data_IF_784578206003
#
_entry.id   IF_784578206003
#
_cell.length_a   1.000
_cell.length_b   1.000
_cell.length_c   1.000
_cell.angle_alpha   90.00
_cell.angle_beta   90.00
_cell.angle_gamma   90.00
#
_symmetry.space_group_name_H-M   'P 1'
#
loop_
_entity.id
_entity.type
_entity.pdbx_description
1 polymer ?
#
# COMPACT_ATOMS: atom_id res chain seq x y z
N UNK A 1 -11.09 -0.34 70.12
CA UNK A 1 -9.75 -0.68 69.55
C UNK A 1 -9.49 -0.16 68.85
N UNK A 2 -8.66 0.71 68.91
CA UNK A 2 -7.95 1.80 67.42
C UNK A 2 -7.10 1.00 66.78
N UNK A 3 -6.47 1.67 65.65
CA UNK A 3 -5.59 2.32 65.16
C UNK A 3 -6.27 3.22 64.25
N UNK A 4 -6.24 4.54 63.91
CA UNK A 4 -5.17 5.24 63.69
C UNK A 4 -4.78 5.56 62.05
N UNK A 5 -5.46 6.41 61.37
CA UNK A 5 -4.73 7.78 60.74
C UNK A 5 -3.62 7.39 59.62
N UNK A 6 -3.17 7.72 58.59
CA UNK A 6 -3.24 10.10 58.91
C UNK A 6 -3.49 10.55 57.07
N UNK A 7 -3.81 11.38 56.95
CA UNK A 7 -3.98 12.18 55.67
C UNK A 7 -2.50 12.77 54.99
N UNK A 8 -2.35 13.92 54.51
CA UNK A 8 -1.53 14.00 53.51
C UNK A 8 -0.56 15.14 53.75
N UNK A 9 0.44 14.80 52.36
CA UNK A 9 1.42 16.22 51.77
C UNK A 9 1.57 16.48 50.95
N UNK A 10 1.30 17.20 49.68
CA UNK A 10 1.54 18.83 50.33
C UNK A 10 3.26 18.91 50.51
N UNK A 11 3.52 19.66 49.72
CA UNK A 11 3.71 20.81 48.93
C UNK A 11 5.05 21.53 48.27
N UNK A 12 4.84 22.02 47.54
CA UNK A 12 6.31 22.78 46.97
C UNK A 12 7.21 22.57 46.35
N UNK A 13 7.72 23.26 45.38
CA UNK A 13 7.61 24.46 44.86
C UNK A 13 9.31 24.41 44.59
N UNK A 14 9.21 25.67 43.13
CA UNK A 14 10.59 26.15 42.46
C UNK A 14 11.54 25.47 41.70
N UNK A 15 11.90 25.89 40.50
CA UNK A 15 12.69 26.89 40.64
C UNK A 15 12.09 27.55 38.42
N UNK A 16 11.57 29.10 38.10
CA UNK A 16 11.77 28.95 37.03
C UNK A 16 13.61 29.25 37.00
N UNK A 17 13.84 28.88 35.51
CA UNK A 17 15.12 28.82 34.67
C UNK A 17 14.71 29.76 33.18
N UNK A 18 14.67 30.20 32.92
CA UNK A 18 14.52 31.01 31.54
C UNK A 18 15.18 30.39 30.49
N UNK A 19 14.35 29.68 29.65
CA UNK A 19 14.93 29.55 28.43
C UNK A 19 14.56 30.57 27.47
N UNK A 20 15.92 30.85 26.94
CA UNK A 20 15.55 32.34 25.80
C UNK A 20 15.04 31.71 24.07
N UNK A 21 13.93 32.57 23.78
CA UNK A 21 14.00 31.89 22.44
C UNK A 21 15.01 32.35 21.76
N UNK A 22 14.91 31.03 21.06
CA UNK A 22 16.04 31.01 19.98
C UNK A 22 15.21 31.65 18.65
N UNK A 23 16.01 33.09 18.60
CA UNK A 23 15.94 33.62 16.77
C UNK A 23 16.56 32.08 16.17
N UNK A 24 15.95 31.76 15.48
CA UNK A 24 16.56 31.12 14.03
C UNK A 24 16.75 32.39 12.79
N UNK A 25 18.19 32.46 12.23
CA UNK A 25 17.56 33.30 10.81
C UNK A 25 16.77 32.49 10.39
N UNK A 26 16.25 33.83 9.97
CA UNK A 26 15.12 33.61 8.34
C UNK A 26 16.26 33.88 7.45
N UNK A 27 17.10 32.67 7.05
CA UNK A 27 18.24 32.45 5.88
C UNK A 27 16.99 32.45 4.26
N UNK A 28 16.31 33.68 3.88
CA UNK A 28 15.71 33.74 2.96
C UNK A 28 16.54 33.35 1.43
N UNK A 29 15.97 32.20 1.17
CA UNK A 29 16.58 31.28 -0.35
C UNK A 29 15.74 32.19 -1.20
N UNK A 30 15.97 33.68 -1.44
CA UNK A 30 15.30 33.70 -2.72
C UNK A 30 15.91 33.11 -4.37
N UNK A 31 15.20 32.87 -5.13
CA UNK A 31 16.09 32.12 -6.59
C UNK A 31 16.16 30.85 -6.59
N UNK A 32 14.31 30.14 -6.70
CA UNK A 32 14.43 28.87 -7.57
C UNK A 32 14.10 29.31 -8.97
N UNK A 33 14.87 28.86 -9.73
CA UNK A 33 15.07 29.44 -11.16
C UNK A 33 13.78 28.69 -11.80
N UNK A 34 12.73 28.97 -12.90
CA UNK A 34 12.57 27.78 -13.03
C UNK A 34 13.12 26.80 -14.43
N UNK A 35 13.14 25.59 -13.67
CA UNK A 35 13.99 24.47 -14.95
C UNK A 35 12.86 24.35 -15.62
N UNK A 36 12.96 25.05 -16.85
CA UNK A 36 12.34 24.45 -18.31
C UNK A 36 12.64 22.81 -18.31
N UNK A 37 11.92 22.13 -17.40
CA UNK A 37 12.50 20.69 -17.89
C UNK A 37 11.71 19.75 -19.32
N UNK A 38 12.49 20.14 -20.59
CA UNK A 38 11.81 19.77 -21.30
C UNK A 38 11.69 17.80 -21.07
N UNK A 39 10.83 17.59 -21.04
CA UNK A 39 10.39 16.14 -21.36
C UNK A 39 10.81 15.50 -22.13
N UNK A 40 11.48 14.54 -22.23
CA UNK A 40 12.09 13.66 -23.43
C UNK A 40 11.19 12.40 -22.66
N UNK A 41 10.30 12.05 -23.67
CA UNK A 41 10.25 10.04 -22.64
C UNK A 41 11.24 9.27 -23.88
N UNK A 42 12.36 9.08 -23.47
CA UNK A 42 13.08 8.06 -24.22
C UNK A 42 13.05 6.92 -23.30
N UNK A 43 11.33 6.18 -23.34
CA UNK A 43 11.50 4.86 -22.46
C UNK A 43 11.78 4.28 -24.32
N UNK A 44 12.81 2.90 -23.72
CA UNK A 44 13.27 1.86 -24.46
C UNK A 44 11.48 1.06 -24.71
N UNK A 45 11.20 0.85 -25.46
CA UNK A 45 10.15 -0.06 -25.50
C UNK A 45 10.38 -1.57 -25.02
N UNK A 46 10.12 -1.81 -23.63
CA UNK A 46 10.01 -2.87 -23.19
C UNK A 46 8.88 -3.69 -23.83
N UNK A 47 9.15 -5.03 -23.76
CA UNK A 47 8.68 -6.57 -24.51
C UNK A 47 7.72 -6.58 -23.54
N UNK A 48 6.67 -6.01 -23.13
CA UNK A 48 5.91 -5.32 -21.89
C UNK A 48 4.38 -6.61 -22.03
N UNK A 49 4.36 -7.21 -22.70
CA UNK A 49 2.57 -7.81 -22.97
C UNK A 49 3.11 -9.05 -22.86
N UNK A 50 4.34 -10.01 -23.04
CA UNK A 50 4.60 -11.48 -23.12
C UNK A 50 4.84 -11.53 -21.68
N UNK A 51 5.74 -11.12 -21.33
CA UNK A 51 6.12 -10.76 -19.79
C UNK A 51 5.13 -10.94 -18.94
N UNK A 52 4.44 -10.08 -19.07
CA UNK A 52 2.74 -10.10 -17.91
C UNK A 52 2.30 -11.60 -18.24
N UNK A 53 1.62 -11.81 -19.10
CA UNK A 53 1.29 -12.74 -18.95
C UNK A 53 1.52 -14.30 -18.71
N UNK A 54 3.06 -14.40 -18.83
CA UNK A 54 3.79 -15.40 -18.49
C UNK A 54 3.94 -15.47 -16.99
N UNK A 55 4.37 -14.33 -16.34
CA UNK A 55 4.13 -14.03 -15.04
C UNK A 55 2.34 -14.56 -14.07
N UNK A 56 1.60 -14.27 -14.75
CA UNK A 56 -0.06 -14.59 -14.64
C UNK A 56 -0.29 -16.14 -14.69
N UNK A 57 0.88 -16.52 -15.73
CA UNK A 57 0.58 -18.18 -15.89
C UNK A 57 1.79 -19.08 -14.67
N UNK A 58 2.68 -17.91 -14.14
CA UNK A 58 3.49 -18.95 -12.97
C UNK A 58 3.19 -18.65 -11.56
N UNK A 59 2.37 -16.92 -11.69
CA UNK A 59 1.25 -17.22 -9.91
C UNK A 59 0.47 -17.96 -10.19
N UNK A 60 -0.67 -18.74 -11.10
CA UNK A 60 -1.47 -19.18 -11.20
C UNK A 60 -1.23 -20.84 -11.36
N UNK A 61 0.17 -21.18 -11.10
CA UNK A 61 0.64 -22.40 -11.30
C UNK A 61 1.59 -22.42 -9.67
N UNK A 62 2.31 -21.59 -9.03
CA UNK A 62 3.14 -21.68 -8.33
C UNK A 62 3.15 -21.02 -6.91
N UNK A 63 1.54 -19.96 -7.05
CA UNK A 63 1.47 -19.29 -5.77
C UNK A 63 -0.29 -20.09 -5.79
N UNK A 64 -1.01 -19.87 -6.61
CA UNK A 64 -2.61 -20.18 -6.81
C UNK A 64 -2.93 -21.82 -6.35
N UNK A 65 -1.66 -22.43 -7.43
CA UNK A 65 -1.91 -24.18 -7.33
C UNK A 65 -1.78 -24.51 -6.10
N UNK A 66 -0.81 -24.28 -5.01
CA UNK A 66 -1.01 -24.88 -3.75
C UNK A 66 -2.06 -24.66 -3.05
N UNK A 67 -2.58 -23.51 -3.28
CA UNK A 67 -3.92 -23.10 -2.09
C UNK A 67 -4.81 -23.95 -2.52
N UNK A 68 -5.59 -24.19 -0.91
CA UNK A 68 -6.33 -25.18 -0.75
C UNK A 68 -7.93 -24.18 -1.60
N UNK A 69 -7.82 -23.62 -2.00
CA UNK A 69 -8.71 -22.32 -3.01
C UNK A 69 -9.58 -23.36 -3.90
N UNK A 70 -10.85 -23.02 -4.53
CA UNK A 70 -11.51 -23.54 -5.16
C UNK A 70 -11.25 -23.14 -6.58
N UNK A 71 -10.81 -23.72 -7.84
CA UNK A 71 -10.73 -23.65 -9.20
C UNK A 71 -11.21 -22.45 -9.40
N UNK A 72 -12.50 -22.00 -9.23
CA UNK A 72 -13.30 -21.00 -9.58
C UNK A 72 -12.63 -19.27 -8.53
N UNK A 73 -12.60 -20.15 -7.55
CA UNK A 73 -11.99 -18.51 -6.57
C UNK A 73 -10.80 -18.14 -7.39
N UNK A 74 -9.52 -19.00 -7.32
CA UNK A 74 -8.56 -18.95 -8.30
C UNK A 74 -8.71 -18.13 -9.54
N UNK A 75 -9.51 -18.70 -9.95
CA UNK A 75 -9.77 -17.86 -11.66
C UNK A 75 -10.34 -16.36 -11.54
N UNK A 76 -11.07 -16.14 -10.48
CA UNK A 76 -11.11 -15.09 -10.06
C UNK A 76 -10.43 -14.39 -9.95
N UNK A 77 -9.23 -14.42 -8.89
CA UNK A 77 -8.13 -13.89 -8.36
C UNK A 77 -7.62 -13.25 -9.78
N UNK A 78 -7.13 -14.50 -10.61
CA UNK A 78 -6.11 -14.25 -11.87
C UNK A 78 -6.98 -13.03 -12.92
N UNK A 79 -8.20 -13.01 -13.06
CA UNK A 79 -8.92 -12.09 -13.86
C UNK A 79 -8.88 -11.22 -13.03
N UNK A 80 -9.44 -10.48 -11.59
CA UNK A 80 -9.41 -9.38 -10.83
C UNK A 80 -7.57 -8.93 -10.73
N UNK A 81 -6.79 -9.50 -10.84
CA UNK A 81 -5.26 -9.39 -11.06
C UNK A 81 -5.48 -8.57 -12.70
N UNK A 82 -5.72 -9.50 -13.58
CA UNK A 82 -5.32 -8.93 -15.11
C UNK A 82 -6.26 -7.77 -15.17
N UNK A 83 -7.11 -7.12 -14.48
CA UNK A 83 -7.75 -6.22 -14.81
C UNK A 83 -7.56 -4.69 -13.90
N UNK A 84 -6.87 -5.13 -12.84
CA UNK A 84 -6.18 -4.15 -11.94
C UNK A 84 -4.92 -3.70 -11.29
N UNK A 85 -4.20 -4.88 -12.05
CA UNK A 85 -2.45 -4.69 -12.52
C UNK A 85 -2.19 -4.45 -13.44
N UNK A 86 -1.35 -3.54 -13.46
CA UNK A 86 -0.48 -3.64 -14.97
C UNK A 86 1.05 -3.44 -14.51
N UNK A 87 2.29 -3.19 -15.64
CA UNK A 87 2.88 -2.95 -15.77
C UNK A 87 3.77 -2.12 -14.74
N UNK A 88 3.15 -1.17 -13.78
CA UNK A 88 3.72 -0.07 -12.85
C UNK A 88 3.52 -0.96 -11.15
N UNK A 89 2.46 -1.44 -10.96
CA UNK A 89 2.06 -2.28 -9.77
C UNK A 89 2.62 -3.11 -9.44
N UNK A 90 2.56 -3.28 -7.90
CA UNK A 90 3.19 -4.44 -7.30
C UNK A 90 2.32 -5.67 -7.26
N UNK A 91 2.87 -6.74 -6.87
CA UNK A 91 1.74 -8.10 -6.53
C UNK A 91 1.41 -8.29 -5.22
N UNK A 92 0.64 -8.63 -5.26
CA UNK A 92 -0.03 -9.27 -3.44
C UNK A 92 0.38 -10.41 -2.68
N UNK A 93 0.54 -9.64 -1.70
CA UNK A 93 0.63 -11.68 -1.30
C UNK A 93 -0.79 -12.19 -1.01
N UNK A 94 -0.84 -13.26 -1.25
CA UNK A 94 -2.21 -14.12 -1.88
C UNK A 94 -2.26 -15.08 -0.21
N UNK A 95 -3.64 -14.90 0.23
CA UNK A 95 -3.70 -16.17 1.57
C UNK A 95 -4.74 -16.42 1.59
N UNK A 96 -5.20 -17.74 1.80
CA UNK A 96 -6.34 -18.52 1.44
C UNK A 96 -7.47 -18.03 2.95
N UNK A 97 -8.51 -18.11 2.49
CA UNK A 97 -9.44 -17.86 3.99
C UNK A 97 -9.84 -19.02 4.43
N UNK A 98 -10.75 -19.46 5.87
CA UNK A 98 -11.13 -20.85 5.67
C UNK A 98 -12.38 -21.03 4.91
N UNK A 99 -13.43 -19.93 4.51
CA UNK A 99 -14.45 -19.75 3.44
C UNK A 99 -14.10 -19.76 1.98
N UNK A 100 -12.95 -20.21 1.65
CA UNK A 100 -12.42 -20.65 0.44
C UNK A 100 -12.39 -19.41 -0.44
N UNK A 101 -12.29 -17.68 0.34
CA UNK A 101 -11.91 -16.69 0.06
C UNK A 101 -10.44 -16.98 -0.27
N UNK A 102 -9.97 -15.65 -1.88
CA UNK A 102 -8.48 -15.16 -1.36
C UNK A 102 -8.31 -14.17 -0.50
N UNK A 103 -7.54 -14.03 0.16
CA UNK A 103 -7.50 -12.56 0.44
C UNK A 103 -5.82 -12.36 -0.24
N UNK A 104 -5.71 -11.20 -1.04
CA UNK A 104 -5.31 -10.62 -1.58
C UNK A 104 -4.40 -9.04 -0.73
N UNK A 105 -3.40 -8.84 -0.77
CA UNK A 105 -2.59 -8.14 0.49
C UNK A 105 -1.52 -7.12 -0.53
N UNK A 106 -1.88 -6.04 -0.46
CA UNK A 106 -0.48 -5.14 -0.81
C UNK A 106 -0.31 -4.61 0.53
N UNK A 107 1.07 -3.88 0.76
CA UNK A 107 1.75 -2.29 1.25
C UNK A 107 2.79 -2.28 0.40
N UNK A 108 3.03 -0.99 0.65
CA UNK A 108 4.14 0.03 0.54
C UNK A 108 3.74 1.19 1.07
N UNK A 109 5.12 1.12 1.97
CA UNK A 109 5.33 2.36 2.99
C UNK A 109 3.81 2.27 3.89
N UNK A 110 3.44 3.50 4.12
CA UNK A 110 2.13 3.93 5.09
C UNK A 110 0.87 3.77 4.24
N UNK A 111 0.87 3.27 2.79
CA UNK A 111 -0.02 2.34 2.31
C UNK A 111 -0.49 1.09 2.21
N UNK A 112 -1.72 0.58 2.36
CA UNK A 112 -1.64 -1.07 2.28
C UNK A 112 -3.50 -1.13 1.28
N UNK A 113 -3.41 -2.00 0.81
CA UNK A 113 -4.87 -2.47 0.42
C UNK A 113 -4.76 -3.56 0.48
N UNK A 114 -5.87 -4.29 0.65
CA UNK A 114 -6.46 -5.74 1.08
C UNK A 114 -8.05 -5.57 -0.19
N UNK A 115 -7.85 -7.17 -0.73
CA UNK A 115 -9.14 -7.53 -1.77
C UNK A 115 -9.40 -8.83 -1.54
N UNK A 116 -10.84 -9.21 -0.83
CA UNK A 116 -11.26 -10.30 -0.35
C UNK A 116 -11.91 -10.93 -1.93
N UNK A 117 -11.28 -12.25 -2.38
CA UNK A 117 -12.27 -12.48 -3.65
C UNK A 117 -12.61 -13.92 -3.34
N UNK A 118 -13.73 -14.37 -4.07
CA UNK A 118 -14.65 -15.70 -3.73
C UNK A 118 -14.72 -16.01 -5.24
N UNK A 119 -15.76 -17.09 -5.51
CA UNK A 119 -16.04 -17.42 -6.47
C UNK A 119 -17.28 -16.72 -7.49
N UNK A 120 -17.37 -15.80 -7.06
CA UNK A 120 -18.32 -14.34 -7.94
C UNK A 120 -17.40 -13.75 -7.83
N UNK A 121 -16.65 -13.15 -7.55
CA UNK A 121 -15.56 -11.94 -7.71
C UNK A 121 -15.08 -11.42 -6.59
N UNK A 122 -14.08 -10.41 -6.97
CA UNK A 122 -13.87 -9.44 -5.49
C UNK A 122 -15.04 -9.05 -4.85
N UNK A 123 -15.15 -9.59 -3.55
CA UNK A 123 -16.26 -9.47 -2.86
C UNK A 123 -16.24 -8.07 -1.42
N UNK A 124 -14.83 -7.82 -1.41
CA UNK A 124 -14.51 -6.54 -0.27
C UNK A 124 -13.07 -5.90 -0.86
N UNK A 125 -13.58 -5.09 -0.62
CA UNK A 125 -11.87 -4.06 -0.30
C UNK A 125 -11.90 -2.97 1.06
N UNK A 126 -10.27 -3.03 1.32
CA UNK A 126 -10.48 -2.19 2.39
C UNK A 126 -9.12 -1.50 2.12
N UNK A 127 -8.61 -0.43 1.60
CA UNK A 127 -7.55 0.86 1.87
C UNK A 127 -7.35 1.82 2.36
N UNK A 128 -6.02 1.71 2.86
CA UNK A 128 -5.47 2.93 3.85
C UNK A 128 -4.24 3.54 2.58
N UNK A 129 -5.32 4.82 2.23
CA UNK A 129 -4.36 5.91 1.44
C UNK A 129 -3.34 7.21 2.67
N UNK A 130 -2.63 7.63 1.69
CA UNK A 130 -1.68 8.95 2.37
C UNK A 130 -2.79 9.73 2.88
N UNK A 131 -2.08 9.98 4.21
CA UNK A 131 -2.68 10.81 5.08
C UNK A 131 -3.74 9.94 6.50
N UNK A 132 -3.94 8.76 6.33
CA UNK A 132 -4.20 7.76 7.36
C UNK A 132 -6.06 7.36 7.09
N UNK A 133 -6.42 7.88 6.33
CA UNK A 133 -7.80 7.88 5.81
C UNK A 133 -8.21 6.15 5.15
N UNK A 134 -8.62 5.69 5.95
CA UNK A 134 -9.41 4.58 5.28
C UNK A 134 -10.35 4.54 3.80
N UNK A 135 -10.65 3.44 3.12
CA UNK A 135 -11.87 3.35 1.82
C UNK A 135 -12.42 2.02 2.55
N UNK A 136 -13.72 1.46 2.70
CA UNK A 136 -14.61 0.37 2.70
C UNK A 136 -15.78 0.14 1.45
N UNK A 137 -15.19 -0.60 0.30
CA UNK A 137 -16.27 -1.44 -0.01
C UNK A 137 -16.82 -2.85 0.27
N UNK A 138 -18.38 -2.97 0.76
CA UNK A 138 -18.35 -4.08 1.31
C UNK A 138 -19.81 -4.92 0.32
N UNK A 139 -19.36 -4.50 -0.67
CA UNK A 139 -20.52 -4.94 -1.69
C UNK A 139 -19.74 -5.46 -3.20
N UNK A 140 -20.16 -6.53 -3.69
CA UNK A 140 -19.11 -6.22 -5.01
C UNK A 140 -19.83 -5.27 -6.38
N UNK A 141 -18.97 -4.60 -6.25
CA UNK A 141 -19.65 -3.67 -7.69
C UNK A 141 -18.25 -3.25 -8.20
N UNK A 142 -18.73 -2.76 -10.01
CA UNK A 142 -17.94 -2.26 -10.06
C UNK A 142 -16.57 -1.11 -9.99
N UNK A 143 -17.37 -0.64 -8.77
CA UNK A 143 -16.48 0.55 -8.14
C UNK A 143 -14.91 0.00 -7.55
N UNK A 144 -14.93 -1.30 -7.11
CA UNK A 144 -14.18 -1.92 -6.58
C UNK A 144 -13.26 -1.75 -7.37
N UNK A 145 -13.55 -2.02 -8.71
CA UNK A 145 -12.17 -3.05 -9.46
C UNK A 145 -11.00 -1.79 -9.87
N UNK A 146 -11.92 -0.33 -9.92
CA UNK A 146 -11.98 1.30 -10.48
C UNK A 146 -10.75 1.46 -8.69
N UNK A 147 -11.33 1.48 -7.84
CA UNK A 147 -11.07 1.82 -6.62
C UNK A 147 -9.56 1.23 -6.18
N UNK A 148 -9.38 -0.40 -6.40
CA UNK A 148 -8.45 -1.05 -6.77
C UNK A 148 -7.24 -0.11 -7.58
N UNK A 149 -7.84 -0.32 -8.41
CA UNK A 149 -6.54 0.12 -9.51
C UNK A 149 -5.98 1.67 -9.46
N UNK A 150 -6.93 2.00 -8.83
CA UNK A 150 -6.20 3.60 -8.57
C UNK A 150 -5.56 3.51 -7.43
N UNK A 151 -5.67 2.49 -6.13
CA UNK A 151 -4.79 3.01 -5.26
C UNK A 151 -3.84 1.97 -5.53
N UNK A 152 -3.39 1.00 -6.09
CA UNK A 152 -2.12 0.21 -6.58
C UNK A 152 -1.59 1.11 -7.63
N UNK A 153 -1.70 2.04 -8.25
CA UNK A 153 -1.21 3.16 -9.05
C UNK A 153 -0.75 3.99 -7.94
N UNK A 154 -0.88 4.63 -6.99
CA UNK A 154 -0.16 5.45 -5.93
C UNK A 154 0.64 4.71 -5.44
N UNK A 155 0.39 3.34 -5.07
CA UNK A 155 1.29 2.25 -4.40
C UNK A 155 2.60 2.52 -5.39
N UNK A 156 2.03 1.93 -6.59
CA UNK A 156 3.28 2.07 -7.50
C UNK A 156 4.52 3.44 -7.45
N UNK A 157 3.53 4.42 -7.39
CA UNK A 157 4.56 5.82 -7.87
C UNK A 157 4.98 5.60 -6.25
N UNK A 158 4.74 5.13 -5.21
CA UNK A 158 5.12 5.71 -3.88
C UNK A 158 6.51 4.89 -3.86
N UNK A 159 6.41 3.41 -4.78
CA UNK A 159 7.16 2.51 -4.81
C UNK A 159 8.44 3.03 -5.70
N UNK A 160 7.65 3.73 -6.83
CA UNK A 160 8.95 4.03 -7.78
C UNK A 160 9.50 5.11 -7.43
N UNK A 161 9.37 5.99 -6.54
CA UNK A 161 9.78 7.16 -6.02
C UNK A 161 10.76 6.59 -4.75
N UNK A 162 10.35 5.70 -4.10
CA UNK A 162 11.53 5.25 -3.31
C UNK A 162 13.05 4.10 -3.28
N UNK A 163 12.71 3.83 -4.77
CA UNK A 163 13.77 2.99 -5.61
C UNK A 163 12.94 2.91 -6.67
N UNK A 164 13.64 3.61 -7.76
CA UNK A 164 13.34 3.57 -9.44
C UNK A 164 13.66 2.35 -9.77
N UNK A 165 14.42 1.10 -9.50
CA UNK A 165 14.87 0.46 -10.17
C UNK A 165 14.09 -1.43 -9.19
N UNK A 166 13.43 -0.64 -8.21
CA UNK A 166 12.48 -2.04 -7.67
C UNK A 166 12.00 -3.37 -8.62
N UNK A 167 11.65 -2.60 -9.64
CA UNK A 167 10.71 -3.91 -11.15
C UNK A 167 12.19 -4.26 -11.42
N UNK A 168 13.47 -3.88 -11.79
CA UNK A 168 14.44 -4.65 -11.94
C UNK A 168 14.81 -6.00 -11.31
N UNK A 169 14.99 -5.63 -9.83
CA UNK A 169 15.22 -6.82 -8.59
C UNK A 169 13.90 -8.00 -8.91
N UNK A 170 12.79 -7.16 -8.71
CA UNK A 170 11.74 -8.28 -9.11
C UNK A 170 11.36 -8.88 -10.13
N UNK A 171 12.20 -8.59 -11.62
CA UNK A 171 11.99 -9.33 -12.59
C UNK A 171 13.05 -10.12 -12.81
N UNK A 172 13.93 -9.90 -12.21
CA UNK A 172 15.35 -10.47 -12.41
C UNK A 172 15.28 -11.58 -11.36
N UNK A 173 14.72 -11.76 -10.46
CA UNK A 173 14.56 -12.72 -8.88
C UNK A 173 14.12 -13.76 -9.73
#
# INVERSE_FOLDING_TARGET
>A
MSLTASAPFAVAGWHSAGSRPVERPHTFIEHVQPCEFTWRPVQPPLPVIDDVRNKMSKLGRDVLGPLGLSRRTKSQVLDFLRDTCDERTTFPSIVPDDDGVAVLHWVTGALALQVDVDETGPIYLWAKRQGGTAITIDEPCAELNITAAMVLAQMAEVANHANPHWRVAYLHA
#
